data_IF_051351097407
#
_entry.id   IF_051351097407
#
_cell.length_a   1.000
_cell.length_b   1.000
_cell.length_c   1.000
_cell.angle_alpha   90.00
_cell.angle_beta   90.00
_cell.angle_gamma   90.00
#
_symmetry.space_group_name_H-M   'P 1'
#
loop_
_entity.id
_entity.type
_entity.pdbx_description
1 polymer ?
#
# COMPACT_ATOMS: atom_id res chain seq x y z
N UNK A 1 10.92 -15.86 -29.67
CA UNK A 1 11.95 -16.14 -29.42
C UNK A 1 11.89 -15.14 -28.09
N UNK A 2 12.23 -14.03 -27.42
CA UNK A 2 12.08 -13.58 -26.14
C UNK A 2 11.30 -14.47 -25.32
N UNK A 3 9.89 -14.57 -25.77
CA UNK A 3 9.35 -15.54 -24.76
C UNK A 3 9.95 -16.54 -24.07
N UNK A 4 10.34 -17.47 -25.20
CA UNK A 4 10.76 -18.82 -24.72
C UNK A 4 11.87 -18.82 -24.22
N UNK A 5 12.85 -17.75 -24.12
CA UNK A 5 13.98 -17.33 -23.69
C UNK A 5 13.33 -16.81 -22.00
N UNK A 6 12.70 -16.15 -21.67
CA UNK A 6 11.77 -15.75 -20.29
C UNK A 6 11.23 -17.01 -19.59
N UNK A 7 10.83 -18.12 -20.15
CA UNK A 7 10.83 -19.07 -19.66
C UNK A 7 11.43 -19.86 -19.39
N UNK A 8 12.45 -20.19 -20.15
CA UNK A 8 13.69 -21.02 -19.70
C UNK A 8 14.49 -20.33 -18.61
N UNK A 9 14.93 -18.94 -18.49
CA UNK A 9 15.27 -18.39 -17.25
C UNK A 9 14.49 -18.73 -16.14
N UNK A 10 13.21 -18.32 -16.43
CA UNK A 10 12.26 -18.31 -15.50
C UNK A 10 11.95 -19.93 -14.96
N UNK A 11 12.34 -21.05 -15.35
CA UNK A 11 12.39 -22.47 -14.76
C UNK A 11 13.47 -22.65 -14.07
N UNK A 12 14.78 -22.27 -14.76
CA UNK A 12 16.18 -22.37 -14.26
C UNK A 12 16.42 -22.22 -12.75
N UNK A 13 15.56 -20.44 -12.67
CA UNK A 13 15.71 -19.30 -11.52
C UNK A 13 15.25 -20.06 -10.22
N UNK A 14 16.05 -20.31 -9.19
CA UNK A 14 15.53 -20.97 -8.00
C UNK A 14 15.12 -20.11 -6.74
N UNK A 15 15.10 -18.43 -7.14
CA UNK A 15 14.34 -17.42 -6.02
C UNK A 15 13.49 -16.48 -7.03
N UNK A 16 12.27 -16.78 -7.61
CA UNK A 16 11.58 -15.98 -8.13
C UNK A 16 11.08 -15.00 -7.79
N UNK A 17 11.10 -13.72 -7.91
CA UNK A 17 9.77 -12.86 -7.59
C UNK A 17 9.64 -12.32 -8.49
N UNK A 18 7.65 -11.82 -8.40
CA UNK A 18 6.82 -10.90 -9.40
C UNK A 18 6.92 -9.78 -8.60
N UNK A 19 7.17 -8.57 -8.85
CA UNK A 19 7.01 -7.52 -8.35
C UNK A 19 5.82 -7.07 -9.59
N UNK A 20 4.29 -7.25 -8.77
CA UNK A 20 3.03 -6.63 -9.23
C UNK A 20 2.81 -5.18 -9.61
N UNK A 21 2.85 -4.36 -10.35
CA UNK A 21 2.04 -3.14 -10.67
C UNK A 21 0.72 -2.74 -10.43
N UNK A 22 0.41 -1.84 -11.01
CA UNK A 22 -0.68 -0.76 -11.01
C UNK A 22 -1.33 -1.48 -12.68
N UNK A 23 -0.57 -1.60 -13.65
CA UNK A 23 -1.27 -2.00 -14.63
C UNK A 23 -1.48 -3.59 -14.84
N UNK A 24 -1.28 -4.05 -14.23
CA UNK A 24 -1.11 -5.78 -13.77
C UNK A 24 -2.84 -6.08 -13.19
N UNK A 25 -3.54 -5.14 -12.74
CA UNK A 25 -5.13 -5.17 -11.94
C UNK A 25 -6.00 -5.71 -13.08
N UNK A 26 -5.94 -5.53 -13.85
CA UNK A 26 -6.83 -5.91 -15.15
C UNK A 26 -6.83 -7.21 -15.49
N UNK A 27 -5.36 -8.20 -15.01
CA UNK A 27 -5.21 -9.46 -15.76
C UNK A 27 -5.19 -10.16 -14.46
N UNK A 28 -5.42 -9.79 -13.38
CA UNK A 28 -4.69 -10.59 -11.85
C UNK A 28 -5.22 -12.28 -12.35
N UNK A 29 -6.15 -12.75 -12.44
CA UNK A 29 -6.19 -14.26 -13.11
C UNK A 29 -5.23 -14.84 -13.80
N UNK A 30 -5.13 -13.96 -15.01
CA UNK A 30 -3.40 -14.38 -15.82
C UNK A 30 -2.30 -14.46 -15.17
N UNK A 31 -1.69 -13.38 -14.18
CA UNK A 31 -1.01 -12.89 -13.17
C UNK A 31 -0.85 -14.32 -12.10
N UNK A 32 -2.26 -14.13 -11.80
CA UNK A 32 -1.88 -15.65 -10.59
C UNK A 32 -1.70 -16.76 -11.06
N UNK A 33 -2.49 -17.42 -12.06
CA UNK A 33 -1.80 -18.45 -12.72
C UNK A 33 -0.08 -18.48 -13.23
N UNK A 34 -0.21 -17.60 -13.68
CA UNK A 34 1.76 -17.42 -13.96
C UNK A 34 2.61 -17.54 -13.06
N UNK A 35 1.86 -16.78 -11.35
CA UNK A 35 2.74 -16.85 -10.61
C UNK A 35 2.95 -18.13 -10.21
N UNK A 36 2.03 -19.06 -10.06
CA UNK A 36 1.73 -20.58 -9.33
C UNK A 36 2.95 -21.10 -10.80
N UNK A 37 2.83 -21.46 -11.52
CA UNK A 37 3.63 -21.66 -12.82
C UNK A 37 4.76 -21.23 -12.63
N UNK A 38 5.82 -20.11 -12.74
CA UNK A 38 6.74 -19.69 -12.31
C UNK A 38 7.35 -19.97 -10.86
N UNK A 39 6.28 -20.50 -10.00
CA UNK A 39 6.83 -20.71 -8.48
C UNK A 39 7.65 -20.05 -7.82
N UNK A 40 6.54 -18.41 -8.38
CA UNK A 40 7.73 -17.34 -7.85
C UNK A 40 6.43 -16.24 -6.72
N UNK A 41 7.33 -15.89 -5.79
CA UNK A 41 6.99 -15.44 -5.29
C UNK A 41 6.45 -13.58 -5.77
N UNK A 42 5.02 -13.43 -4.88
CA UNK A 42 4.99 -12.38 -5.80
C UNK A 42 4.78 -10.53 -4.34
N UNK A 43 5.58 -9.94 -4.93
CA UNK A 43 5.03 -8.12 -4.26
C UNK A 43 4.53 -7.44 -4.61
N UNK A 44 3.81 -7.10 -3.99
CA UNK A 44 2.79 -6.13 -4.78
C UNK A 44 3.71 -4.75 -4.39
N UNK A 45 3.15 -3.63 -5.34
CA UNK A 45 2.90 -2.25 -5.02
C UNK A 45 1.24 -1.90 -4.34
N UNK A 46 1.71 -0.46 -4.07
CA UNK A 46 0.03 0.08 -3.10
C UNK A 46 -0.70 0.32 -4.56
N UNK A 47 -0.59 0.07 -5.61
CA UNK A 47 -1.51 0.14 -6.73
C UNK A 47 -2.36 -1.38 -7.28
N UNK A 48 -1.63 -2.00 -6.61
CA UNK A 48 -1.77 -3.66 -6.84
C UNK A 48 -2.24 -4.70 -5.80
N UNK A 49 -2.99 -4.20 -4.90
CA UNK A 49 -3.48 -4.80 -3.95
C UNK A 49 -4.54 -5.62 -4.81
N UNK A 50 -5.15 -6.83 -3.69
CA UNK A 50 -6.42 -7.89 -4.00
C UNK A 50 -5.53 -7.88 -5.49
N UNK A 51 -4.36 -8.23 -6.69
CA UNK A 51 -4.27 -8.84 -7.89
C UNK A 51 -3.56 -10.30 -7.45
N UNK A 52 -3.21 -10.59 -6.03
CA UNK A 52 -3.55 -12.14 -5.19
C UNK A 52 -4.43 -11.61 -3.70
N UNK A 53 -5.21 -12.56 -3.49
CA UNK A 53 -6.04 -12.15 -2.54
C UNK A 53 -4.70 -12.36 -1.54
N UNK A 54 -5.39 -11.95 -0.15
CA UNK A 54 -4.40 -11.62 1.05
C UNK A 54 -4.60 -13.11 0.95
N UNK A 55 -4.64 -14.12 1.44
CA UNK A 55 -4.53 -15.42 1.98
C UNK A 55 -3.64 -15.91 1.00
N UNK A 56 -4.03 -15.22 -0.25
CA UNK A 56 -2.71 -16.55 -1.19
C UNK A 56 -1.47 -17.03 -0.49
N UNK A 57 -0.80 -18.06 -0.65
CA UNK A 57 0.59 -18.61 -0.26
C UNK A 57 1.80 -17.76 -0.77
N UNK A 58 1.42 -17.41 -2.40
CA UNK A 58 2.58 -16.12 -2.88
C UNK A 58 2.12 -14.82 -2.94
N UNK A 59 1.47 -14.41 -2.38
CA UNK A 59 0.91 -13.07 -2.05
C UNK A 59 2.30 -12.72 -0.20
N UNK A 60 3.26 -11.57 -0.77
CA UNK A 60 3.89 -11.08 0.17
C UNK A 60 3.45 -10.03 0.54
N UNK A 61 2.52 -9.53 0.24
CA UNK A 61 1.98 -8.23 0.66
C UNK A 61 2.78 -7.10 -0.09
N UNK A 62 2.69 -6.05 0.17
CA UNK A 62 3.38 -4.60 -0.63
C UNK A 62 4.94 -4.32 -0.28
N UNK A 63 5.56 -4.03 -1.12
CA UNK A 63 7.32 -4.55 -0.64
C UNK A 63 7.58 -2.37 -1.08
N UNK A 64 8.67 -2.51 -0.84
CA UNK A 64 9.23 -1.06 -0.62
C UNK A 64 9.96 -0.47 0.28
N UNK A 65 10.12 0.78 0.37
CA UNK A 65 10.20 1.78 1.92
C UNK A 65 9.40 1.79 2.44
N UNK A 66 7.86 1.46 2.55
CA UNK A 66 6.98 1.15 3.51
C UNK A 66 6.19 -0.09 3.70
N UNK A 67 7.55 -0.91 3.12
CA UNK A 67 6.59 -2.16 2.87
C UNK A 67 6.73 -3.42 3.84
N UNK A 68 6.07 -4.35 4.19
CA UNK A 68 5.88 -5.43 5.15
C UNK A 68 7.52 -6.79 4.87
N UNK A 69 7.62 -6.88 5.85
CA UNK A 69 8.33 -7.79 6.36
C UNK A 69 8.99 -8.88 4.93
N UNK A 70 7.81 -9.39 4.55
CA UNK A 70 6.95 -10.53 3.60
C UNK A 70 7.65 -9.73 2.83
N UNK A 71 6.92 -8.97 1.79
CA UNK A 71 7.87 -8.55 1.03
C UNK A 71 9.17 -7.76 0.50
N UNK A 72 9.71 -7.24 1.50
CA UNK A 72 10.96 -6.55 1.39
C UNK A 72 11.90 -7.70 1.43
N UNK A 73 11.43 -9.14 2.23
CA UNK A 73 12.78 -10.20 1.98
C UNK A 73 11.99 -10.83 0.93
N UNK A 74 11.08 -10.69 0.13
CA UNK A 74 11.51 -11.31 -1.07
C UNK A 74 12.31 -11.00 -2.47
N UNK A 75 11.72 -9.33 -1.93
CA UNK A 75 12.66 -8.57 -3.08
C UNK A 75 14.12 -8.76 -2.78
N UNK A 76 14.55 -8.46 -1.21
CA UNK A 76 16.05 -8.65 -1.02
C UNK A 76 17.13 -10.19 -1.59
N UNK A 77 15.61 -11.06 -1.29
CA UNK A 77 16.45 -12.56 -1.72
C UNK A 77 15.90 -13.39 -3.08
N UNK A 78 15.65 -12.56 -3.63
CA UNK A 78 15.51 -13.05 -5.37
C UNK A 78 16.77 -12.82 -6.26
N UNK A 79 16.66 -13.96 -7.19
CA UNK A 79 17.59 -14.19 -7.79
C UNK A 79 17.08 -13.73 -9.43
N UNK A 80 16.06 -13.63 -9.89
CA UNK A 80 15.46 -13.03 -11.21
C UNK A 80 14.01 -12.35 -10.64
N UNK A 81 14.15 -11.18 -11.50
CA UNK A 81 12.99 -10.11 -11.06
C UNK A 81 12.49 -10.33 -12.27
N UNK A 82 10.95 -10.09 -11.93
CA UNK A 82 9.62 -10.56 -12.60
C UNK A 82 8.99 -9.13 -12.66
N UNK A 83 9.21 -8.23 -13.41
CA UNK A 83 8.28 -7.21 -13.13
C UNK A 83 7.03 -6.66 -14.24
N UNK A 84 5.76 -6.82 -13.55
CA UNK A 84 4.20 -6.88 -14.71
C UNK A 84 3.69 -5.17 -14.27
N UNK A 85 3.94 -4.51 -15.21
CA UNK A 85 2.51 -3.28 -15.38
C UNK A 85 3.54 -2.36 -13.87
N UNK A 86 4.61 -2.01 -14.28
CA UNK A 86 5.15 -1.61 -12.86
C UNK A 86 5.73 -0.23 -13.95
N UNK A 87 5.78 1.24 -12.70
CA UNK A 87 6.32 2.40 -13.59
C UNK A 87 7.95 2.00 -12.56
N UNK A 88 7.99 1.34 -12.02
CA UNK A 88 9.25 1.34 -11.08
C UNK A 88 9.45 2.70 -10.15
N UNK A 89 7.97 2.99 -9.43
CA UNK A 89 7.97 4.20 -7.99
C UNK A 89 9.08 3.86 -7.07
N UNK A 90 10.06 4.63 -6.91
CA UNK A 90 10.80 4.36 -5.68
C UNK A 90 10.90 4.31 -4.73
N UNK A 91 9.03 4.83 -4.19
CA UNK A 91 8.45 4.30 -3.17
C UNK A 91 8.76 2.42 -3.05
N UNK A 92 7.71 2.19 -4.41
CA UNK A 92 7.20 0.47 -4.12
C UNK A 92 9.11 -0.27 -4.55
N UNK A 93 9.78 0.41 -5.15
CA UNK A 93 11.03 -0.03 -5.64
C UNK A 93 12.47 0.16 -5.05
N UNK A 94 12.38 0.97 -3.98
CA UNK A 94 13.75 1.45 -3.29
C UNK A 94 14.62 2.21 -3.89
N UNK A 95 14.27 3.06 -5.20
CA UNK A 95 15.27 3.30 -6.01
C UNK A 95 16.39 2.60 -6.88
N UNK A 96 15.71 1.41 -7.22
CA UNK A 96 16.23 0.08 -7.93
C UNK A 96 16.87 -0.31 -6.94
N UNK A 97 17.62 -0.02 -5.38
CA UNK A 97 18.30 -0.52 -4.70
C UNK A 97 17.32 -2.06 -3.94
N UNK A 98 16.38 -2.35 -4.01
CA UNK A 98 15.51 -3.18 -2.97
C UNK A 98 15.68 -4.57 -3.72
N UNK A 99 16.52 -4.62 -4.87
CA UNK A 99 17.04 -6.65 -5.55
C UNK A 99 18.44 -6.43 -5.79
N UNK A 100 18.91 -6.54 -4.70
CA UNK A 100 20.35 -6.34 -4.75
C UNK A 100 21.11 -7.78 -4.69
N UNK A 101 20.08 -8.98 -5.23
CA UNK A 101 20.92 -10.13 -5.19
C UNK A 101 19.95 -10.29 -6.90
N UNK A 102 19.52 -9.85 -7.44
CA UNK A 102 18.67 -10.13 -8.54
C UNK A 102 20.16 -10.00 -9.42
N UNK A 103 19.91 -10.73 -11.06
CA UNK A 103 20.78 -10.54 -11.72
C UNK A 103 20.37 -10.51 -13.18
N UNK A 104 18.98 -10.41 -13.23
CA UNK A 104 18.61 -10.06 -14.37
C UNK A 104 16.95 -10.13 -14.14
N UNK A 105 16.58 -8.99 -15.20
CA UNK A 105 15.19 -8.55 -15.04
C UNK A 105 14.18 -8.98 -16.22
N UNK A 106 12.91 -9.54 -16.16
CA UNK A 106 12.26 -9.79 -17.23
C UNK A 106 11.02 -8.63 -17.29
N UNK A 107 10.37 -7.44 -18.16
CA UNK A 107 9.77 -6.36 -17.48
C UNK A 107 8.38 -6.42 -18.77
N UNK A 108 7.42 -6.77 -17.88
CA UNK A 108 6.11 -6.91 -18.89
C UNK A 108 5.22 -5.83 -18.85
N UNK A 109 5.49 -4.95 -19.65
CA UNK A 109 4.84 -3.57 -19.71
C UNK A 109 3.89 -3.19 -21.04
N UNK A 110 2.86 -2.47 -21.29
CA UNK A 110 2.30 -2.20 -22.61
C UNK A 110 2.65 -0.48 -22.69
N UNK A 111 3.81 0.12 -21.48
CA UNK A 111 5.07 1.30 -21.88
C UNK A 111 6.10 0.75 -22.50
N UNK A 112 6.33 1.14 -23.46
CA UNK A 112 8.27 0.94 -23.76
C UNK A 112 8.80 2.11 -22.97
N UNK A 113 8.59 2.97 -22.53
CA UNK A 113 9.50 4.13 -21.30
C UNK A 113 9.76 3.17 -19.57
N UNK A 114 8.82 2.35 -19.50
CA UNK A 114 8.62 2.11 -18.26
C UNK A 114 9.77 0.42 -18.74
N UNK A 115 9.92 0.15 -19.61
CA UNK A 115 10.49 -1.05 -20.04
C UNK A 115 12.14 -0.73 -19.71
N UNK A 116 12.88 0.54 -19.73
CA UNK A 116 13.96 0.54 -19.52
C UNK A 116 14.21 1.18 -17.92
N UNK A 117 13.87 0.43 -16.86
CA UNK A 117 14.58 1.07 -15.83
C UNK A 117 15.67 0.18 -15.02
N UNK A 118 15.89 -0.80 -15.73
CA UNK A 118 16.78 -1.54 -15.10
C UNK A 118 17.85 -2.11 -16.21
N UNK A 119 18.98 -2.00 -16.34
CA UNK A 119 19.56 -2.00 -17.23
C UNK A 119 20.11 -3.52 -17.72
N UNK A 120 19.52 -4.84 -17.17
CA UNK A 120 19.77 -5.91 -17.58
C UNK A 120 18.00 -7.17 -17.59
N UNK A 121 17.46 -6.46 -18.86
CA UNK A 121 16.24 -6.23 -18.68
C UNK A 121 15.92 -6.79 -20.30
N UNK A 122 15.16 -8.35 -20.29
CA UNK A 122 14.40 -8.36 -21.52
C UNK A 122 13.04 -7.65 -21.26
N UNK A 123 12.56 -6.79 -22.17
CA UNK A 123 12.01 -6.00 -22.36
C UNK A 123 10.40 -7.23 -23.00
N UNK A 124 9.27 -7.53 -22.72
CA UNK A 124 8.21 -8.00 -23.21
C UNK A 124 7.12 -7.25 -23.27
N UNK A 125 7.12 -6.21 -24.60
CA UNK A 125 6.36 -4.76 -24.73
C UNK A 125 4.97 -5.12 -25.73
N UNK A 126 3.52 -4.88 -24.76
CA UNK A 126 2.70 -5.42 -25.20
C UNK A 126 1.31 -5.46 -24.53
N UNK A 127 -0.07 -5.55 -24.69
CA UNK A 127 -1.07 -6.16 -23.83
C UNK A 127 -0.39 -7.00 -23.18
N UNK A 128 -0.55 -6.85 -21.32
CA UNK A 128 0.00 -7.44 -20.07
C UNK A 128 -0.60 -8.79 -20.15
N UNK A 129 -2.03 -8.94 -20.53
CA UNK A 129 -2.58 -9.98 -20.66
C UNK A 129 -2.55 -10.85 -21.28
N UNK A 130 -2.00 -10.44 -22.90
CA UNK A 130 -2.36 -11.39 -23.91
C UNK A 130 -0.36 -11.89 -23.84
N UNK A 131 0.81 -10.78 -23.78
CA UNK A 131 1.42 -11.92 -22.89
C UNK A 131 2.17 -12.86 -21.99
N UNK A 132 1.11 -13.05 -20.69
CA UNK A 132 0.89 -13.84 -19.63
C UNK A 132 0.73 -14.95 -20.59
N UNK A 133 -0.72 -14.90 -21.03
CA UNK A 133 -1.23 -15.71 -21.30
C UNK A 133 -0.63 -16.64 -22.68
N UNK A 134 0.44 -16.24 -23.02
CA UNK A 134 1.31 -16.74 -23.88
C UNK A 134 2.55 -17.05 -22.89
N UNK A 135 2.97 -17.07 -22.15
CA UNK A 135 4.18 -16.86 -21.07
C UNK A 135 3.66 -18.46 -20.19
N UNK A 136 2.05 -18.67 -19.81
CA UNK A 136 1.16 -19.96 -19.12
C UNK A 136 0.94 -20.65 -20.12
N UNK A 137 1.10 -20.75 -21.23
CA UNK A 137 0.93 -21.95 -22.32
C UNK A 137 2.33 -22.07 -22.55
N UNK A 138 3.61 -21.15 -22.49
CA UNK A 138 5.02 -22.01 -22.97
C UNK A 138 5.51 -22.76 -21.88
N UNK A 139 5.21 -22.59 -21.01
CA UNK A 139 5.78 -23.58 -19.30
C UNK A 139 5.65 -25.15 -19.96
N UNK A 140 6.88 -25.84 -19.30
CA UNK A 140 7.16 -27.26 -19.92
C UNK A 140 5.73 -28.22 -18.83
N UNK A 141 5.12 -29.13 -19.47
CA UNK A 141 4.10 -29.88 -18.94
C UNK A 141 4.82 -30.66 -17.43
N UNK A 142 5.84 -31.08 -17.38
CA UNK A 142 6.61 -31.25 -16.23
C UNK A 142 7.06 -30.37 -15.41
N UNK A 143 6.27 -30.48 -13.98
CA UNK A 143 6.71 -29.97 -12.71
C UNK A 143 8.03 -29.83 -11.90
N UNK A 144 8.83 -30.62 -12.50
CA UNK A 144 10.08 -30.83 -11.64
C UNK A 144 11.20 -29.57 -11.50
N UNK A 145 10.76 -28.86 -12.99
CA UNK A 145 11.42 -27.40 -12.24
C UNK A 145 11.15 -26.14 -11.64
N UNK A 146 9.87 -26.44 -10.86
CA UNK A 146 9.53 -26.18 -9.56
C UNK A 146 10.03 -27.16 -8.22
N UNK A 147 10.85 -28.36 -8.23
CA UNK A 147 11.34 -28.55 -6.93
C UNK A 147 12.50 -27.78 -6.41
N UNK A 148 13.36 -27.13 -6.87
CA UNK A 148 14.28 -26.35 -6.77
C UNK A 148 13.72 -25.14 -6.03
N UNK A 149 12.61 -24.49 -6.25
CA UNK A 149 11.88 -23.68 -5.45
C UNK A 149 11.28 -23.59 -4.52
N UNK A 150 11.08 -25.13 -3.74
CA UNK A 150 10.29 -25.42 -2.55
C UNK A 150 10.80 -24.31 -1.42
N UNK A 151 11.98 -24.27 -1.42
CA UNK A 151 12.78 -24.11 0.21
C UNK A 151 12.66 -22.09 0.21
N UNK A 152 12.54 -21.77 -0.89
CA UNK A 152 12.09 -20.30 -1.54
C UNK A 152 10.74 -20.38 -0.63
N UNK A 153 10.37 -20.93 -1.29
CA UNK A 153 8.38 -20.73 -1.47
C UNK A 153 8.06 -20.88 0.28
N UNK A 154 8.86 -22.11 0.56
CA UNK A 154 8.66 -21.92 2.32
C UNK A 154 9.43 -21.39 3.07
N UNK A 155 10.58 -20.15 2.67
CA UNK A 155 11.31 -19.13 3.55
C UNK A 155 10.31 -17.75 3.33
N UNK A 156 9.98 -17.83 2.22
CA UNK A 156 8.35 -16.47 1.81
C UNK A 156 7.76 -16.95 2.53
N UNK A 157 6.69 -17.70 2.17
CA UNK A 157 6.16 -18.46 3.70
C UNK A 157 6.04 -18.09 5.30
N UNK A 158 7.28 -18.08 5.55
CA UNK A 158 7.45 -18.17 6.96
C UNK A 158 7.80 -16.73 7.06
N UNK A 159 7.95 -15.84 6.19
CA UNK A 159 7.96 -14.16 6.39
C UNK A 159 6.75 -13.69 6.57
N UNK A 160 6.11 -14.29 5.64
CA UNK A 160 4.62 -14.09 5.43
C UNK A 160 3.54 -14.40 6.94
N UNK A 161 4.53 -15.51 7.94
CA UNK A 161 3.85 -15.96 9.19
C UNK A 161 4.27 -14.63 10.31
N UNK A 162 5.35 -14.36 10.09
CA UNK A 162 6.15 -13.74 10.67
C UNK A 162 5.53 -12.06 10.76
N UNK A 163 5.20 -11.60 9.68
CA UNK A 163 4.89 -10.39 9.30
C UNK A 163 3.27 -10.14 9.35
N UNK A 164 2.39 -11.18 9.75
CA UNK A 164 0.99 -11.35 10.59
C UNK A 164 1.45 -11.08 11.83
N UNK A 165 1.96 -12.25 12.69
CA UNK A 165 2.45 -11.90 14.20
C UNK A 165 3.09 -10.14 14.44
N UNK A 166 3.62 -9.59 13.64
CA UNK A 166 4.16 -8.12 14.21
C UNK A 166 2.68 -7.34 13.87
N UNK A 167 2.17 -7.71 12.88
CA UNK A 167 0.81 -7.20 12.67
C UNK A 167 0.03 -6.54 14.12
N UNK A 168 -0.25 -8.34 14.21
CA UNK A 168 -0.94 -8.37 15.17
C UNK A 168 -0.92 -7.52 16.81
N UNK A 169 0.58 -7.39 16.64
CA UNK A 169 1.12 -6.39 17.74
C UNK A 169 0.76 -4.90 17.72
N UNK A 170 1.07 -4.60 16.65
CA UNK A 170 1.08 -2.85 16.23
C UNK A 170 -0.10 -2.55 15.76
N UNK A 171 -1.36 -3.44 15.87
CA UNK A 171 -2.69 -3.45 15.46
C UNK A 171 -3.59 -3.76 16.96
N UNK A 172 -2.79 -3.86 17.96
CA UNK A 172 -3.70 -3.95 19.03
C UNK A 172 -4.43 -3.04 19.41
N UNK A 173 -5.82 -2.99 19.81
CA UNK A 173 -7.15 -2.29 20.12
C UNK A 173 -6.46 -1.96 21.19
N UNK A 174 -6.02 -2.09 22.23
CA UNK A 174 -5.56 -1.95 24.05
C UNK A 174 -4.94 0.02 23.20
N UNK A 175 -5.84 0.88 23.95
CA UNK A 175 -5.15 2.51 24.16
C UNK A 175 -4.14 2.86 24.35
N UNK A 176 -3.65 3.88 24.22
CA UNK A 176 -2.37 4.29 24.59
C UNK A 176 -2.54 5.48 25.84
N UNK A 177 -1.88 5.57 26.46
CA UNK A 177 -1.99 6.97 26.59
C UNK A 177 -1.04 7.95 26.06
N UNK A 178 -1.46 9.03 25.62
CA UNK A 178 -1.05 10.06 24.78
C UNK A 178 -1.26 11.99 25.58
N UNK A 179 0.30 12.00 25.67
CA UNK A 179 -0.11 13.31 26.84
C UNK A 179 -0.54 14.69 25.55
N UNK A 180 -0.70 14.77 24.36
CA UNK A 180 -1.09 15.84 23.50
C UNK A 180 -2.81 16.04 23.82
N UNK A 181 -3.59 15.15 23.69
CA UNK A 181 -4.84 14.60 23.59
C UNK A 181 -5.16 14.40 25.49
N UNK A 182 -4.08 14.02 26.02
CA UNK A 182 -4.60 14.05 27.75
C UNK A 182 -5.71 12.93 28.21
N UNK A 183 -5.76 11.95 27.52
CA UNK A 183 -6.38 10.30 27.32
C UNK A 183 -5.49 9.14 26.55
N UNK A 184 -6.29 8.24 26.69
CA UNK A 184 -6.32 6.90 25.96
C UNK A 184 -6.67 6.89 24.48
N UNK A 185 -5.47 7.00 23.86
CA UNK A 185 -6.40 6.78 21.92
C UNK A 185 -5.79 5.76 21.65
N UNK A 186 -6.28 5.10 20.63
CA UNK A 186 -5.78 4.35 19.60
C UNK A 186 -4.41 4.95 18.75
N UNK A 187 -3.85 3.75 18.78
CA UNK A 187 -2.58 3.87 17.75
C UNK A 187 -3.14 4.25 15.97
N UNK A 188 -2.61 4.59 15.30
CA UNK A 188 -2.94 4.96 14.08
C UNK A 188 -3.01 3.16 13.07
N UNK A 189 -1.90 2.43 13.18
CA UNK A 189 -2.22 1.87 12.49
C UNK A 189 -3.66 0.68 13.28
N UNK A 190 -3.79 0.33 14.42
CA UNK A 190 -4.97 -0.28 15.33
C UNK A 190 -6.26 0.56 14.92
N UNK A 191 -6.34 2.10 14.53
CA UNK A 191 -7.64 2.68 13.93
C UNK A 191 -7.81 2.54 12.62
N UNK A 192 -7.13 2.21 11.69
CA UNK A 192 -6.81 1.82 10.24
C UNK A 192 -6.90 0.77 10.19
N UNK A 193 -7.00 -0.67 11.21
CA UNK A 193 -7.47 -1.66 11.20
C UNK A 193 -9.19 -2.18 11.28
N UNK A 194 -9.04 -0.88 12.22
CA UNK A 194 -10.92 -1.74 12.50
C UNK A 194 -11.45 -0.89 11.41
N UNK A 195 -10.84 0.13 10.84
CA UNK A 195 -11.94 0.74 9.49
C UNK A 195 -11.75 -0.41 8.60
N UNK A 196 -10.42 -0.45 7.96
CA UNK A 196 -10.10 -1.67 6.81
C UNK A 196 -11.12 -2.68 7.18
N UNK A 197 -11.67 -3.24 8.46
CA UNK A 197 -12.18 -4.74 8.72
C UNK A 197 -13.41 -4.17 8.28
N UNK A 198 -14.10 -2.83 9.21
CA UNK A 198 -15.01 -2.17 8.51
C UNK A 198 -15.58 -2.23 6.82
N UNK A 199 -14.77 -1.56 6.62
CA UNK A 199 -15.05 -1.54 5.26
C UNK A 199 -14.85 -3.22 4.45
N UNK A 200 -14.03 -3.87 4.67
CA UNK A 200 -14.37 -5.69 4.07
C UNK A 200 -15.14 -5.90 4.09
N UNK A 201 -16.10 -5.86 5.68
CA UNK A 201 -16.97 -6.57 6.21
C UNK A 201 -18.73 -5.55 5.24
N UNK A 202 -18.94 -4.41 4.89
CA UNK A 202 -19.64 -3.92 4.07
C UNK A 202 -19.05 -3.79 2.60
N UNK A 203 -18.09 -4.36 2.01
CA UNK A 203 -17.59 -4.64 0.41
C UNK A 203 -17.65 -2.88 0.30
N UNK A 204 -17.10 -1.80 1.29
CA UNK A 204 -16.43 -0.88 0.59
C UNK A 204 -15.40 -0.66 0.03
N UNK A 205 -15.06 0.64 -0.96
CA UNK A 205 -14.08 0.84 -1.24
C UNK A 205 -13.44 2.13 -0.46
N UNK A 206 -11.98 1.62 -0.32
CA UNK A 206 -10.88 2.29 0.05
C UNK A 206 -10.03 3.22 -0.63
N UNK A 207 -10.01 4.31 0.02
CA UNK A 207 -9.54 5.25 -0.55
C UNK A 207 -8.18 5.64 0.68
N UNK A 208 -6.78 5.60 0.13
CA UNK A 208 -6.11 5.69 0.66
C UNK A 208 -5.36 7.25 0.80
N UNK A 209 -4.97 8.14 1.45
CA UNK A 209 -4.44 9.72 1.56
C UNK A 209 -3.23 9.35 1.64
N UNK A 210 -1.94 10.17 1.40
CA UNK A 210 -0.09 10.43 1.56
C UNK A 210 -0.32 10.18 2.79
N UNK A 211 1.43 9.83 2.94
CA UNK A 211 1.94 10.53 4.11
C UNK A 211 1.23 8.85 5.38
N UNK A 212 1.75 9.22 6.20
CA UNK A 212 1.86 8.10 7.28
C UNK A 212 0.32 6.76 7.08
N UNK A 213 -0.94 7.63 6.67
CA UNK A 213 -1.90 7.14 6.55
C UNK A 213 -1.83 6.02 5.65
N UNK A 214 -1.25 6.54 4.05
CA UNK A 214 -0.93 5.45 3.19
C UNK A 214 -0.09 4.13 3.58
N UNK A 215 1.33 4.94 4.15
CA UNK A 215 2.21 3.80 4.76
C UNK A 215 1.28 2.79 5.61
N UNK A 216 0.75 3.01 6.54
CA UNK A 216 0.25 2.28 7.59
C UNK A 216 -0.86 1.61 6.71
N UNK A 217 -1.65 2.22 5.37
CA UNK A 217 -2.56 1.74 4.96
C UNK A 217 -2.24 0.50 4.09
N UNK A 218 -1.37 0.37 3.59
CA UNK A 218 -0.38 -0.32 2.70
C UNK A 218 -0.12 -1.91 3.49
N UNK A 219 0.34 -1.23 4.70
CA UNK A 219 0.05 -2.48 5.60
C UNK A 219 -0.66 -3.36 6.41
N UNK A 220 -1.83 -2.77 6.32
CA UNK A 220 -2.67 -2.88 6.91
C UNK A 220 -3.97 -4.06 6.03
N UNK A 221 -3.80 -3.15 5.02
CA UNK A 221 -5.16 -3.65 3.57
C UNK A 221 -4.70 -5.59 3.57
N UNK A 222 -6.45 -6.16 3.60
CA UNK A 222 -6.32 -7.36 3.47
C UNK A 222 -7.52 -7.68 1.74
N UNK A 223 -6.96 -7.05 0.97
CA UNK A 223 -8.09 -7.22 -0.21
C UNK A 223 -7.72 -8.45 -0.95
N UNK A 224 -8.81 -9.01 -1.25
CA UNK A 224 -8.85 -10.26 -2.20
C UNK A 224 -8.88 -9.75 -3.78
N UNK A 225 -9.92 -8.74 -3.47
CA UNK A 225 -9.90 -8.51 -5.22
C UNK A 225 -9.06 -7.22 -5.76
N UNK A 226 -8.53 -6.96 -7.36
CA UNK A 226 -8.20 -5.71 -7.73
C UNK A 226 -9.52 -4.41 -7.25
N UNK A 227 -9.03 -3.28 -6.78
CA UNK A 227 -10.08 -2.12 -7.08
C UNK A 227 -10.83 -2.02 -5.46
N UNK A 228 -10.40 -2.86 -4.23
CA UNK A 228 -10.86 -3.09 -3.42
C UNK A 228 -10.36 -1.45 -2.56
N UNK A 229 -9.05 -1.16 -3.18
CA UNK A 229 -8.11 -0.40 -2.57
C UNK A 229 -7.65 0.69 -3.53
N UNK A 230 -7.84 2.15 -3.06
CA UNK A 230 -7.27 3.32 -4.36
C UNK A 230 -6.06 3.99 -3.52
N UNK A 231 -5.43 4.43 -4.48
CA UNK A 231 -4.26 5.61 -3.90
C UNK A 231 -3.66 6.33 -4.96
N UNK A 232 -3.17 7.41 -4.85
CA UNK A 232 -2.16 7.75 -5.74
C UNK A 232 -0.43 7.39 -5.47
N UNK A 233 0.07 6.75 -5.93
CA UNK A 233 1.17 5.59 -6.05
C UNK A 233 2.32 6.55 -6.76
N UNK A 234 2.09 7.98 -7.43
CA UNK A 234 3.47 8.47 -8.08
C UNK A 234 4.29 9.54 -7.39
N UNK A 235 3.09 10.58 -6.77
CA UNK A 235 3.79 11.97 -6.16
C UNK A 235 3.33 11.73 -4.85
N UNK A 236 1.96 10.99 -4.39
CA UNK A 236 1.97 10.44 -3.03
C UNK A 236 1.48 12.01 -2.29
N UNK A 237 0.84 12.81 -3.57
CA UNK A 237 0.37 13.98 -2.77
C UNK A 237 -0.70 14.24 -1.75
N UNK A 238 -1.03 15.13 -1.08
CA UNK A 238 -1.34 15.21 0.05
C UNK A 238 -3.02 15.88 -0.30
N UNK A 239 -4.52 15.19 0.06
CA UNK A 239 -5.77 15.58 -0.26
C UNK A 239 -6.50 14.63 -1.30
N UNK A 240 -5.52 13.48 -2.01
CA UNK A 240 -6.25 12.40 -2.87
C UNK A 240 -7.27 11.65 -2.17
N UNK A 241 -7.12 11.13 -1.24
CA UNK A 241 -8.83 10.45 -0.84
C UNK A 241 -9.95 11.27 -0.13
N UNK A 242 -9.06 12.69 0.25
CA UNK A 242 -10.48 13.26 0.23
C UNK A 242 -11.41 14.07 -1.20
N UNK A 243 -10.54 14.13 -1.93
CA UNK A 243 -11.40 14.16 -3.21
C UNK A 243 -11.62 12.94 -3.92
N UNK A 244 -10.54 11.90 -3.37
CA UNK A 244 -11.42 10.83 -4.26
C UNK A 244 -12.98 10.33 -4.46
N UNK A 245 -13.41 10.46 -2.96
CA UNK A 245 -14.60 10.24 -2.43
C UNK A 245 -15.89 10.72 -3.40
N UNK A 246 -15.42 12.04 -4.18
CA UNK A 246 -16.27 12.51 -5.11
C UNK A 246 -16.87 11.17 -6.30
N UNK A 247 -15.47 10.68 -6.44
CA UNK A 247 -16.14 9.57 -7.54
C UNK A 247 -17.60 8.71 -7.13
N UNK A 248 -17.61 8.25 -6.59
CA UNK A 248 -18.85 8.03 -5.67
C UNK A 248 -20.00 8.09 -6.08
N UNK A 249 -20.18 9.56 -5.90
CA UNK A 249 -21.58 10.36 -6.51
C UNK A 249 -21.69 10.73 -8.33
N UNK A 250 -20.38 10.03 -9.02
CA UNK A 250 -19.88 9.93 -10.20
C UNK A 250 -20.03 8.83 -11.06
N UNK A 251 -20.06 7.90 -10.40
CA UNK A 251 -19.68 6.75 -10.60
C UNK A 251 -21.01 6.00 -11.70
N UNK A 252 -21.32 5.40 -12.62
CA UNK A 252 -22.07 4.49 -12.80
C UNK A 252 -22.99 3.45 -11.97
N UNK A 253 -21.87 2.90 -11.58
CA UNK A 253 -22.10 1.87 -10.31
C UNK A 253 -21.67 2.20 -9.19
N UNK A 254 -22.06 2.88 -7.95
CA UNK A 254 -21.49 3.41 -7.24
C UNK A 254 -21.35 2.52 -5.63
N UNK A 255 -20.23 2.39 -5.50
CA UNK A 255 -19.60 1.60 -3.58
C UNK A 255 -20.40 2.21 -2.98
N UNK A 256 -20.18 2.08 -1.61
CA UNK A 256 -19.78 3.22 -0.37
C UNK A 256 -18.51 3.34 -0.26
N UNK A 257 -18.00 4.29 -0.29
CA UNK A 257 -16.64 4.99 -0.01
C UNK A 257 -15.89 4.94 1.28
N UNK A 258 -15.20 4.77 1.49
CA UNK A 258 -14.33 4.91 2.82
C UNK A 258 -12.86 5.91 2.44
N UNK A 259 -12.93 6.90 2.82
CA UNK A 259 -11.26 7.99 2.27
C UNK A 259 -10.72 8.20 4.04
N UNK A 260 -9.78 7.47 3.67
CA UNK A 260 -8.83 7.57 5.13
C UNK A 260 -7.56 8.55 4.84
N UNK A 261 -7.63 9.28 5.69
CA UNK A 261 -6.87 11.17 5.64
C UNK A 261 -6.40 11.01 7.05
N UNK A 262 -4.84 11.62 6.71
CA UNK A 262 -4.88 12.46 8.07
C UNK A 262 -5.02 13.94 8.20
N UNK A 263 -4.82 14.83 9.40
CA UNK A 263 -5.13 15.82 9.64
C UNK A 263 -4.94 16.86 8.73
N UNK A 264 -3.40 16.27 8.21
CA UNK A 264 -2.67 17.37 7.53
C UNK A 264 -3.29 17.84 6.00
N UNK A 265 -3.23 15.83 5.39
CA UNK A 265 -3.36 16.03 4.50
C UNK A 265 -5.16 16.56 3.97
N UNK A 266 -5.94 16.15 5.30
CA UNK A 266 -7.60 16.60 4.80
C UNK A 266 -7.75 18.31 4.55
N UNK A 267 -6.90 18.96 5.21
CA UNK A 267 -6.58 20.61 5.40
C UNK A 267 -6.43 20.99 3.94
N UNK A 268 -5.37 20.08 2.79
CA UNK A 268 -5.27 20.41 1.47
C UNK A 268 -6.11 20.75 0.47
N UNK A 269 -7.72 20.02 1.07
CA UNK A 269 -8.79 20.34 -0.28
C UNK A 269 -9.86 20.10 0.64
N UNK A 270 -10.52 20.52 1.58
CA UNK A 270 -11.09 20.12 2.96
C UNK A 270 -12.46 20.85 1.88
N UNK A 271 -12.67 22.24 1.20
CA UNK A 271 -13.59 22.56 0.08
C UNK A 271 -14.27 21.09 -0.81
N UNK A 272 -13.73 20.28 -1.15
CA UNK A 272 -13.97 18.73 -1.46
C UNK A 272 -15.36 18.49 -0.92
N UNK A 273 -15.35 18.79 0.48
CA UNK A 273 -16.59 18.50 0.98
C UNK A 273 -18.11 18.64 -0.03
N UNK A 274 -18.03 20.24 -0.20
CA UNK A 274 -19.13 21.10 -1.14
C UNK A 274 -19.25 20.08 -2.08
N UNK A 275 -18.17 19.60 -3.52
CA UNK A 275 -18.69 18.86 -4.24
C UNK A 275 -19.20 17.43 -4.07
N UNK A 276 -18.61 16.88 -3.04
CA UNK A 276 -19.20 15.80 -2.69
C UNK A 276 -20.43 15.66 -2.43
N UNK A 277 -21.11 16.59 -1.64
CA UNK A 277 -22.82 17.04 -1.27
C UNK A 277 -23.32 17.11 -2.81
N UNK A 278 -22.90 18.11 -3.43
CA UNK A 278 -23.13 18.40 -4.73
C UNK A 278 -23.63 17.41 -5.70
N UNK A 279 -22.72 16.20 -5.58
CA UNK A 279 -22.93 15.42 -6.53
C UNK A 279 -23.34 13.93 -6.10
N UNK A 280 -24.09 13.87 -4.83
CA UNK A 280 -24.44 13.54 -3.91
C UNK A 280 -23.28 12.13 -3.52
N UNK A 281 -21.92 12.28 -2.94
CA UNK A 281 -20.75 10.95 -3.34
C UNK A 281 -21.72 10.52 -1.46
N UNK A 282 -21.86 8.91 -1.58
CA UNK A 282 -22.16 8.06 -0.69
C UNK A 282 -21.01 7.37 0.29
N UNK A 283 -20.54 7.77 1.60
CA UNK A 283 -19.28 7.44 2.01
C UNK A 283 -19.39 7.99 3.45
N UNK A 284 -17.98 7.63 3.85
CA UNK A 284 -17.59 8.49 4.87
C UNK A 284 -16.06 8.81 4.91
N UNK A 285 -15.53 9.96 5.15
CA UNK A 285 -14.06 10.44 5.19
C UNK A 285 -13.68 10.47 6.78
N UNK A 286 -12.59 9.31 6.60
CA UNK A 286 -11.83 9.30 8.04
C UNK A 286 -10.81 9.74 8.17
N UNK A 287 -10.29 10.80 9.19
CA UNK A 287 -9.43 11.86 9.83
C UNK A 287 -8.76 11.54 10.99
N UNK A 288 -7.56 10.98 10.46
CA UNK A 288 -6.76 10.24 11.85
C UNK A 288 -5.93 11.63 12.33
N UNK A 289 -5.95 12.27 13.29
CA UNK A 289 -5.44 13.47 13.72
C UNK A 289 -4.59 13.17 14.69
N UNK A 290 -2.99 13.03 14.81
CA UNK A 290 -2.17 12.83 15.29
C UNK A 290 -0.86 14.08 15.80
N UNK A 291 -1.72 15.24 14.77
CA UNK A 291 -1.30 16.79 15.01
C UNK A 291 -0.12 16.89 14.97
N UNK A 292 0.42 16.13 13.57
CA UNK A 292 1.77 15.66 12.93
C UNK A 292 2.13 16.08 11.08
N UNK A 293 3.17 16.37 11.12
CA UNK A 293 3.33 16.03 9.84
C UNK A 293 4.18 14.66 9.56
N UNK A 294 3.48 13.66 10.22
CA UNK A 294 4.52 12.12 11.29
C UNK A 294 5.96 11.42 9.76
N UNK A 295 5.10 11.54 8.01
CA UNK A 295 6.03 11.25 7.07
C UNK A 295 7.06 12.08 7.09
N UNK A 296 6.81 13.33 7.42
CA UNK A 296 8.25 14.21 7.34
C UNK A 296 9.23 14.38 8.77
N UNK A 297 8.79 14.14 9.40
CA UNK A 297 9.06 14.12 11.07
C UNK A 297 9.83 13.01 10.24
N UNK A 298 9.55 11.76 10.39
CA UNK A 298 10.36 10.40 10.40
C UNK A 298 11.46 10.62 9.50
N UNK A 299 10.88 11.28 8.12
CA UNK A 299 12.21 11.60 6.98
C UNK A 299 13.57 12.66 7.68
N UNK A 300 12.62 13.61 8.58
CA UNK A 300 14.20 14.17 9.39
C UNK A 300 14.96 13.68 10.32
N UNK A 301 14.12 12.31 10.77
CA UNK A 301 15.03 12.04 11.60
C UNK A 301 15.82 10.90 11.56
N UNK A 302 15.52 9.86 10.38
CA UNK A 302 16.46 9.54 9.60
C UNK A 302 17.50 9.83 8.90
N UNK A 303 17.31 11.33 8.57
CA UNK A 303 18.47 12.10 7.46
C UNK A 303 19.29 12.77 8.77
N UNK A 304 18.87 13.21 9.91
CA UNK A 304 19.70 14.74 10.13
C UNK A 304 19.44 13.96 12.17
N UNK A 305 18.55 13.07 12.19
CA UNK A 305 19.02 12.72 13.76
C UNK A 305 18.00 13.61 14.50
N UNK A 306 17.31 14.74 13.77
CA UNK A 306 15.97 15.43 14.44
C UNK A 306 15.30 15.91 13.77
N UNK A 307 14.08 16.09 13.98
CA UNK A 307 13.17 17.01 13.35
C UNK A 307 12.69 18.24 14.03
N UNK A 308 12.20 18.96 13.35
CA UNK A 308 11.70 20.39 13.01
C UNK A 308 10.37 20.94 12.58
N UNK A 309 9.54 21.58 13.44
CA UNK A 309 8.15 22.16 13.16
C UNK A 309 7.45 21.07 12.66
N UNK A 310 7.60 20.02 12.45
CA UNK A 310 6.35 18.81 12.06
C UNK A 310 6.02 18.16 12.84
N UNK A 311 5.63 18.87 14.16
CA UNK A 311 4.94 18.13 15.69
C UNK A 311 4.08 19.53 16.24
N UNK A 312 3.06 18.86 16.95
CA UNK A 312 2.67 20.02 17.56
C UNK A 312 1.57 20.80 17.10
N UNK A 313 1.13 20.55 15.76
CA UNK A 313 0.34 21.23 14.95
C UNK A 313 -0.85 21.81 15.87
N UNK A 314 -1.60 23.17 15.58
CA UNK A 314 -2.74 23.84 15.89
C UNK A 314 -3.65 22.91 16.17
N UNK A 315 -4.25 22.90 17.14
CA UNK A 315 -5.38 21.75 17.50
C UNK A 315 -6.89 22.09 16.90
N UNK A 316 -7.15 21.42 15.32
CA UNK A 316 -8.35 21.96 14.82
C UNK A 316 -9.58 20.55 15.00
N UNK A 317 -11.18 21.32 15.87
CA UNK A 317 -12.37 19.91 15.78
C UNK A 317 -12.37 20.06 13.89
N UNK A 318 -12.11 18.75 13.71
CA UNK A 318 -12.48 18.91 12.08
C UNK A 318 -14.09 18.03 12.01
N UNK A 319 -14.28 17.58 13.04
CA UNK A 319 -15.84 17.20 12.88
C UNK A 319 -16.68 18.85 12.88
N UNK A 320 -16.40 20.05 13.68
CA UNK A 320 -16.93 21.08 13.71
C UNK A 320 -16.66 21.63 12.85
N UNK A 321 -15.91 21.55 12.35
CA UNK A 321 -15.39 22.40 10.66
C UNK A 321 -16.74 22.01 9.32
N UNK A 322 -15.94 20.41 9.40
CA UNK A 322 -17.24 19.50 8.52
C UNK A 322 -18.51 19.76 8.20
N UNK A 323 -19.31 20.10 9.81
CA UNK A 323 -20.32 20.44 9.94
C UNK A 323 -20.73 21.59 9.41
N UNK A 324 -19.81 22.75 9.30
CA UNK A 324 -20.44 23.72 8.43
C UNK A 324 -20.78 23.51 6.89
N UNK A 325 -20.48 22.35 6.43
CA UNK A 325 -21.15 22.43 4.60
C UNK A 325 -22.58 21.56 5.22
N UNK A 326 -23.13 22.21 4.84
CA UNK A 326 -24.80 21.36 4.37
C UNK A 326 -24.78 20.07 4.09
N UNK A 327 -25.73 19.05 4.69
CA UNK A 327 -25.45 18.00 4.18
C UNK A 327 -24.27 16.91 4.95
N UNK A 328 -23.04 17.47 5.63
CA UNK A 328 -22.44 16.40 6.15
C UNK A 328 -22.87 16.07 7.39
N UNK A 329 -22.71 15.23 7.48
CA UNK A 329 -22.61 14.19 8.74
C UNK A 329 -21.68 14.14 9.78
N UNK A 330 -21.24 15.02 10.31
CA UNK A 330 -19.74 15.11 11.35
C UNK A 330 -19.66 14.38 12.82
N UNK A 331 -19.11 13.57 12.96
CA UNK A 331 -19.05 12.75 14.34
C UNK A 331 -17.34 13.18 14.99
N UNK A 332 -17.13 13.09 15.92
CA UNK A 332 -16.54 13.19 16.91
C UNK A 332 -16.03 11.77 17.63
N UNK A 333 -14.75 11.15 17.44
CA UNK A 333 -15.01 9.71 18.04
C UNK A 333 -14.25 9.99 19.62
N UNK A 334 -14.91 9.82 20.35
CA UNK A 334 -14.13 10.12 21.80
C UNK A 334 -14.59 8.13 22.62
N UNK A 335 -13.20 8.47 22.75
CA UNK A 335 -12.68 6.69 23.24
C UNK A 335 -11.75 5.57 21.92
N UNK A 336 -11.79 4.92 22.64
CA UNK A 336 -10.86 3.38 21.93
C UNK A 336 -11.74 3.17 20.94
N UNK A 337 -11.32 1.58 20.26
CA UNK A 337 -11.80 0.87 19.32
C UNK A 337 -13.39 0.68 19.54
N UNK A 338 -13.72 0.65 20.39
CA UNK A 338 -15.33 0.38 20.47
C UNK A 338 -16.44 1.52 20.43
N UNK A 339 -15.80 2.93 20.53
CA UNK A 339 -16.03 4.53 20.37
C UNK A 339 -16.04 4.22 18.39
N UNK A 340 -14.89 4.20 18.05
CA UNK A 340 -14.77 4.16 16.38
C UNK A 340 -15.52 2.80 15.93
N UNK A 341 -16.28 1.70 16.47
CA UNK A 341 -16.97 0.58 15.71
C UNK A 341 -18.37 1.45 15.58
N UNK A 342 -18.97 1.90 17.07
CA UNK A 342 -20.19 2.70 16.90
C UNK A 342 -20.25 3.94 16.16
N UNK A 343 -19.25 4.71 16.12
CA UNK A 343 -19.06 5.92 15.13
C UNK A 343 -19.42 5.46 13.95
N UNK A 344 -18.48 4.20 13.04
CA UNK A 344 -18.73 3.87 12.12
C UNK A 344 -20.02 3.48 11.30
N UNK A 345 -20.29 2.41 12.46
CA UNK A 345 -22.01 2.05 12.34
C UNK A 345 -22.62 3.47 12.17
N UNK A 346 -22.93 4.34 12.85
CA UNK A 346 -23.78 5.46 13.20
C UNK A 346 -23.45 5.95 11.75
N UNK A 347 -22.30 6.38 11.09
CA UNK A 347 -22.34 7.27 9.82
C UNK A 347 -22.24 6.06 8.65
N UNK A 348 -22.37 4.69 8.59
CA UNK A 348 -22.79 4.00 7.66
C UNK A 348 -24.25 4.09 7.54
N UNK A 349 -25.27 4.51 8.55
CA UNK A 349 -26.48 4.05 8.16
C UNK A 349 -26.99 5.70 8.02
N UNK A 350 -25.95 6.91 8.19
CA UNK A 350 -26.40 8.03 7.60
C UNK A 350 -27.00 8.36 6.04
N UNK A 351 -27.70 8.94 5.44
CA UNK A 351 -27.46 8.95 4.31
C UNK A 351 -26.59 10.16 3.73
N UNK A 352 -25.89 9.95 2.69
CA UNK A 352 -25.17 10.98 2.06
C UNK A 352 -23.63 10.63 2.62
N UNK A 353 -23.29 11.75 2.93
CA UNK A 353 -21.60 11.86 3.45
C UNK A 353 -21.27 12.10 4.90
N UNK A 354 -20.45 11.37 5.36
CA UNK A 354 -20.24 11.50 6.74
C UNK A 354 -18.72 11.93 7.16
N UNK A 355 -18.60 12.58 7.93
CA UNK A 355 -16.80 13.03 8.40
C UNK A 355 -16.56 12.38 9.82
N UNK A 356 -15.70 12.03 10.19
CA UNK A 356 -15.26 11.33 11.22
C UNK A 356 -13.82 11.96 11.51
N UNK A 357 -14.30 12.47 12.73
CA UNK A 357 -12.49 12.71 13.29
C UNK A 357 -11.99 12.00 14.39
N UNK A 358 -11.04 11.60 14.35
CA UNK A 358 -10.17 10.26 15.21
C UNK A 358 -9.48 10.84 15.81
N UNK A 359 -9.35 10.97 16.91
CA UNK A 359 -7.81 11.11 17.76
C UNK A 359 -7.08 9.62 17.91
N UNK A 360 -5.46 9.81 16.93
CA UNK A 360 -4.99 8.96 17.37
C UNK A 360 -3.52 9.07 17.80
N UNK A 361 -2.97 8.43 18.73
CA UNK A 361 -1.53 8.54 18.68
C UNK A 361 -0.65 9.63 18.19
N UNK A 362 -0.12 10.86 19.01
CA UNK A 362 0.63 11.75 18.57
C UNK A 362 2.17 11.19 18.88
N UNK A 363 2.70 10.49 19.30
CA UNK A 363 3.88 10.21 20.00
C UNK A 363 4.89 9.82 18.93
N UNK A 364 6.40 9.86 18.92
CA UNK A 364 7.62 9.50 17.72
C UNK A 364 7.85 8.42 17.58
N UNK A 365 7.18 7.74 18.90
CA UNK A 365 8.06 5.84 19.26
C UNK A 365 7.31 5.18 18.15
N UNK A 366 7.95 3.91 17.89
CA UNK A 366 7.29 2.71 17.17
C UNK A 366 5.84 2.15 17.19
N UNK A 367 4.99 3.11 17.99
CA UNK A 367 3.80 3.07 18.38
C UNK A 367 2.76 3.82 17.30
N UNK A 368 3.73 5.23 16.77
CA UNK A 368 3.04 5.83 15.59
C UNK A 368 3.12 4.87 14.71
N UNK A 369 3.24 4.04 13.98
CA UNK A 369 3.90 3.02 12.85
C UNK A 369 4.98 3.90 12.04
N UNK A 370 4.79 3.94 10.67
CA UNK A 370 5.56 4.30 10.05
C UNK A 370 6.74 3.06 9.79
N UNK A 371 7.21 2.17 10.52
CA UNK A 371 8.10 1.52 10.76
C UNK A 371 8.73 0.87 9.30
N UNK A 372 9.88 0.83 8.68
CA UNK A 372 10.32 0.24 7.59
C UNK A 372 11.13 -0.72 7.92
N UNK A 373 10.48 -1.47 7.76
CA UNK A 373 10.78 -3.08 7.74
C UNK A 373 11.91 -3.31 7.07
N UNK A 374 13.06 -3.42 7.44
CA UNK A 374 14.24 -3.68 6.40
C UNK A 374 15.41 -2.41 6.23
N UNK A 375 16.72 -2.91 5.93
CA UNK A 375 17.49 -1.33 5.11
C UNK A 375 17.06 -0.35 4.69
N UNK A 376 15.46 -0.26 4.17
CA UNK A 376 15.31 0.66 3.16
C UNK A 376 14.37 1.85 3.25
N UNK A 377 14.86 2.34 4.88
CA UNK A 377 14.19 3.35 5.06
C UNK A 377 14.93 4.70 4.21
N UNK A 378 13.76 6.09 4.09
CA UNK A 378 13.37 6.42 3.00
C UNK A 378 14.90 7.97 3.13
N UNK A 379 15.62 7.36 2.77
CA UNK A 379 16.97 8.71 2.35
C UNK A 379 17.10 8.37 1.16
N UNK A 380 16.35 7.90 0.39
CA UNK A 380 16.44 7.65 -0.96
C UNK A 380 17.32 8.23 -2.04
N UNK A 381 17.35 9.50 -1.93
CA UNK A 381 18.26 10.15 -2.54
C UNK A 381 19.36 10.99 -1.81
N UNK A 382 20.22 9.90 -1.03
CA UNK A 382 21.27 10.67 -0.44
C UNK A 382 22.55 9.66 -1.56
N UNK A 383 23.95 10.52 -1.28
CA UNK A 383 24.98 10.08 -2.39
C UNK A 383 25.31 8.52 -2.48
N UNK A 384 24.33 8.21 -0.95
CA UNK A 384 24.91 6.23 -0.69
C UNK A 384 24.78 5.80 -1.73
N UNK A 385 22.69 6.13 -1.14
CA UNK A 385 21.69 5.42 -2.17
C UNK A 385 22.24 5.36 -3.85
N UNK A 386 22.67 6.37 -4.04
CA UNK A 386 23.12 7.11 -5.45
C UNK A 386 24.23 5.81 -6.15
N UNK A 387 25.44 6.13 -5.19
CA UNK A 387 26.72 5.24 -5.79
C UNK A 387 26.16 3.74 -5.32
N UNK A 388 25.52 3.21 -4.50
CA UNK A 388 24.64 1.80 -4.69
C UNK A 388 23.84 2.06 -6.07
N UNK A 389 23.13 2.03 -6.85
CA UNK A 389 22.46 2.43 -7.55
C UNK A 389 23.38 2.25 -8.72
N UNK A 390 24.28 2.91 -9.19
CA UNK A 390 25.13 3.07 -10.18
C UNK A 390 26.13 2.35 -10.11
N UNK A 391 26.55 1.49 -8.86
CA UNK A 391 27.39 0.43 -8.78
C UNK A 391 26.69 -0.93 -8.91
N UNK A 392 25.07 -0.81 -9.60
CA UNK A 392 24.77 -2.07 -10.18
C UNK A 392 24.76 -2.61 -11.81
N UNK A 393 24.29 -3.46 -11.96
CA UNK A 393 24.89 -4.31 -13.26
C UNK A 393 23.09 -4.85 -13.96
N UNK A 394 21.59 -4.22 -12.79
CA UNK A 394 20.35 -4.76 -13.14
C UNK A 394 19.61 -3.62 -13.33
#
# INVERSE_FOLDING_TARGET
>A
ELLLSSVEKICSAPRVVIKAGGGSRKFYRELRKFAQQAGAAVVLSPGSTGVLADNDPLNMHVGGSKGSISGNFAMQNADLLIVIGSRAVCQSDCSGVGYPNVKEVININGDLGDLTHYNQTIGLHGDIGAILRQLNNAFPNSAEYLLPKQAWLQACLHKKVEWKSFLTKIQSTEGVYDEVWGENVLTQPAAIKVVCDFAKKHEAIKFFDAGDVQANGFQTVEDDLPGETYTETGASYMGFSTCAIISNGMADNPKYGMALTGDGSFMMNPQALISAVEHGAKGMIIIFDNRRMAAISSLQQAQYGVDFRTNDSVAVDYAKLASAVSGVHAFTVDGGAVALHKTLDQAYLSDGLSVLHVRVYAGTDERAGLGAYGSWNVGNWCDSVQDIYLSRNI
#
